data_IF_320922383973
#
_entry.id   IF_320922383973
#
_cell.length_a   1.000
_cell.length_b   1.000
_cell.length_c   1.000
_cell.angle_alpha   90.00
_cell.angle_beta   90.00
_cell.angle_gamma   90.00
#
_symmetry.space_group_name_H-M   'P 1'
#
loop_
_entity.id
_entity.type
_entity.pdbx_description
1 polymer ?
#
# COMPACT_ATOMS: atom_id res chain seq x y z
N UNK A 1 7.89 2.00 18.59
CA UNK A 1 7.73 2.03 17.00
C UNK A 1 8.55 1.99 15.87
N UNK A 2 9.65 1.02 15.51
CA UNK A 2 10.27 1.55 14.47
C UNK A 2 9.65 2.15 13.25
N UNK A 3 10.30 3.86 13.23
CA UNK A 3 9.43 4.78 11.66
C UNK A 3 10.07 3.93 10.53
N UNK A 4 9.31 3.28 10.05
CA UNK A 4 9.75 3.08 8.22
C UNK A 4 10.53 3.90 7.85
N UNK A 5 11.81 3.77 7.04
CA UNK A 5 12.06 4.72 5.89
C UNK A 5 11.57 5.11 4.97
N UNK A 6 11.95 6.48 4.70
CA UNK A 6 11.49 6.98 3.31
C UNK A 6 11.61 5.82 1.88
N UNK A 7 12.00 5.42 2.12
CA UNK A 7 12.97 4.24 0.99
C UNK A 7 11.86 2.92 1.65
N UNK A 8 11.31 2.44 2.23
CA UNK A 8 10.94 1.34 2.56
C UNK A 8 9.42 1.72 2.19
N UNK A 9 8.73 3.02 2.73
CA UNK A 9 7.31 3.72 2.57
C UNK A 9 6.95 3.69 0.71
N UNK A 10 8.20 4.16 0.40
CA UNK A 10 8.40 4.57 -0.96
C UNK A 10 8.22 3.05 -1.68
N UNK A 11 8.79 1.43 -1.43
CA UNK A 11 9.15 0.23 -1.41
C UNK A 11 7.65 -0.02 -1.64
N UNK A 12 6.91 -0.20 -0.84
CA UNK A 12 5.49 -0.96 -0.11
C UNK A 12 4.50 0.05 -1.05
N UNK A 13 4.35 1.82 -1.34
CA UNK A 13 3.93 2.44 -2.28
C UNK A 13 4.32 1.90 -3.89
N UNK A 14 5.55 1.61 -4.57
CA UNK A 14 5.19 0.98 -5.95
C UNK A 14 4.81 -0.44 -6.16
N UNK A 15 5.31 -0.57 -4.63
CA UNK A 15 4.13 -2.42 -4.39
C UNK A 15 2.67 -2.43 -5.10
N UNK A 16 2.29 -1.66 -3.96
CA UNK A 16 0.69 -1.85 -4.12
C UNK A 16 0.29 -1.35 -5.50
N UNK A 17 0.58 -0.31 -6.25
CA UNK A 17 0.95 0.20 -7.69
C UNK A 17 0.74 -1.10 -8.62
N UNK A 18 1.83 -1.69 -8.32
CA UNK A 18 1.63 -2.85 -9.63
C UNK A 18 0.88 -3.56 -8.72
N UNK A 19 0.40 -4.03 -7.73
CA UNK A 19 -0.53 -5.08 -7.32
C UNK A 19 -2.09 -4.47 -8.14
N UNK A 20 -2.07 -3.45 -8.31
CA UNK A 20 -3.43 -2.62 -8.33
C UNK A 20 -3.30 -2.57 -9.81
N UNK A 21 -2.04 -2.38 -11.11
CA UNK A 21 -2.09 -2.58 -12.17
C UNK A 21 -2.81 -3.75 -12.58
N UNK A 22 -2.76 -4.90 -11.91
CA UNK A 22 -3.09 -6.23 -12.57
C UNK A 22 -3.96 -7.19 -11.23
N UNK A 23 -5.18 -6.00 -10.44
CA UNK A 23 -5.89 -6.45 -9.79
C UNK A 23 -6.68 -8.02 -9.21
N UNK A 24 -6.92 -8.08 -10.59
CA UNK A 24 -7.71 -9.65 -10.94
C UNK A 24 -6.87 -10.93 -10.60
N UNK A 25 -5.26 -10.57 -11.26
CA UNK A 25 -4.34 -11.31 -11.16
C UNK A 25 -3.38 -11.49 -9.66
N UNK A 26 -3.65 -10.36 -8.95
CA UNK A 26 -3.54 -10.43 -7.56
C UNK A 26 -4.14 -9.95 -6.41
N UNK A 27 -5.13 -10.48 -6.64
CA UNK A 27 -6.65 -9.93 -5.95
C UNK A 27 -6.44 -10.22 -4.37
N UNK A 28 -5.40 -11.84 -3.94
CA UNK A 28 -5.49 -12.61 -2.41
C UNK A 28 -4.49 -11.19 -2.37
N UNK A 29 -3.37 -10.83 -2.49
CA UNK A 29 -2.54 -9.90 -2.15
C UNK A 29 -3.24 -8.14 -1.86
N UNK A 30 -4.15 -8.06 -2.57
CA UNK A 30 -4.73 -6.62 -2.55
C UNK A 30 -5.60 -6.73 -1.16
N UNK A 31 -6.43 -8.33 -1.22
CA UNK A 31 -7.43 -8.46 0.11
C UNK A 31 -6.75 -8.43 0.96
N UNK A 32 -5.08 -9.16 1.48
CA UNK A 32 -4.61 -8.95 2.48
C UNK A 32 -4.05 -7.61 3.17
N UNK A 33 -3.25 -7.13 1.86
CA UNK A 33 -3.03 -5.51 2.29
C UNK A 33 -4.46 -4.28 2.64
N UNK A 34 -5.48 -4.72 1.79
CA UNK A 34 -7.17 -3.91 2.74
C UNK A 34 -7.37 -4.53 4.01
N UNK A 35 -7.04 -5.65 4.67
CA UNK A 35 -6.88 -6.31 5.97
C UNK A 35 -5.90 -5.36 6.75
N UNK A 36 -5.04 -5.14 6.73
CA UNK A 36 -3.71 -4.85 6.44
C UNK A 36 -3.57 -3.00 6.74
N UNK A 37 -4.35 -2.97 6.05
CA UNK A 37 -4.28 -1.17 6.42
C UNK A 37 -4.36 -0.37 7.01
N UNK A 38 -4.80 -1.21 8.52
CA UNK A 38 -5.56 -0.79 9.82
C UNK A 38 -3.89 -0.06 10.33
N UNK A 39 -2.91 -1.34 10.19
CA UNK A 39 -1.87 -1.24 10.48
C UNK A 39 -0.40 -0.72 9.95
N UNK A 40 -0.95 -0.25 8.45
CA UNK A 40 0.06 0.44 7.43
C UNK A 40 0.34 2.08 7.93
N UNK A 41 1.73 2.10 7.84
CA UNK A 41 2.42 3.66 7.96
C UNK A 41 1.27 4.90 7.85
N UNK A 42 1.33 5.80 8.56
CA UNK A 42 0.70 7.11 8.09
C UNK A 42 0.80 7.83 6.90
N UNK A 43 2.30 7.87 6.60
CA UNK A 43 2.60 8.34 5.70
C UNK A 43 2.13 7.39 4.51
N UNK A 44 2.17 6.11 4.56
CA UNK A 44 2.15 5.74 3.23
C UNK A 44 0.23 5.58 2.75
N UNK A 45 -0.34 5.63 3.99
CA UNK A 45 -1.58 6.21 3.95
C UNK A 45 -2.22 7.35 3.16
N UNK A 46 -1.16 8.35 3.63
CA UNK A 46 -1.60 9.45 2.82
C UNK A 46 -0.84 9.52 1.80
N UNK A 47 -0.28 9.05 1.29
CA UNK A 47 0.10 9.35 -0.02
C UNK A 47 -0.80 8.08 -1.17
N UNK A 48 -1.08 7.10 -0.68
CA UNK A 48 -2.24 6.58 -1.28
C UNK A 48 -3.27 7.23 -1.47
N UNK A 49 -3.95 7.94 -0.44
CA UNK A 49 -5.03 9.13 -0.80
C UNK A 49 -4.94 9.97 -1.37
N UNK A 50 -3.67 10.53 -1.64
CA UNK A 50 -3.17 11.88 -2.47
C UNK A 50 -3.37 11.42 -4.28
N UNK A 51 -3.10 9.95 -4.46
CA UNK A 51 -3.58 9.09 -5.54
C UNK A 51 -4.71 8.88 -5.71
N UNK A 52 -5.44 8.60 -5.32
CA UNK A 52 -6.80 8.35 -4.71
C UNK A 52 -7.04 7.00 -4.81
N UNK A 53 -6.16 6.44 -4.46
CA UNK A 53 -5.65 4.85 -4.52
C UNK A 53 -6.82 4.04 -3.42
N UNK A 54 -7.89 3.37 -3.72
CA UNK A 54 -8.63 2.70 -2.96
C UNK A 54 -8.21 1.76 -2.51
N UNK A 55 -8.16 0.83 -1.39
CA UNK A 55 -7.82 -0.03 -1.11
C UNK A 55 -8.88 -1.29 -0.70
#
# INVERSE_FOLDING_TARGET
MEKFSSQEIESQYNLIKILLAEPKKYKDAIDAIKKDVAYMPIELKKKLKEENITL
#
